data_IF_541816067745
#
_entry.id   IF_541816067745
#
_cell.length_a   1.000
_cell.length_b   1.000
_cell.length_c   1.000
_cell.angle_alpha   90.00
_cell.angle_beta   90.00
_cell.angle_gamma   90.00
#
_symmetry.space_group_name_H-M   'P 1'
#
loop_
_entity.id
_entity.type
_entity.pdbx_description
1 polymer ?
#
# COMPACT_ATOMS: atom_id res chain seq x y z
N UNK A 1 5.84 2.24 -1.03
CA UNK A 1 4.64 1.20 -0.92
C UNK A 1 4.74 -0.14 -1.36
N UNK A 2 3.72 -1.14 -0.84
CA UNK A 2 3.38 -2.18 -1.47
C UNK A 2 1.79 -2.17 -1.46
N UNK A 3 1.19 -2.90 -2.89
CA UNK A 3 -0.13 -3.21 -2.92
C UNK A 3 -0.09 -4.74 -2.72
N UNK A 4 -1.20 -5.14 -2.25
CA UNK A 4 -1.61 -6.62 -2.83
C UNK A 4 -3.12 -6.83 -3.35
N UNK A 5 -3.35 -7.65 -3.96
CA UNK A 5 -4.70 -7.84 -4.37
C UNK A 5 -5.68 -8.66 -3.36
N UNK A 6 -6.45 -8.34 -2.88
CA UNK A 6 -7.65 -9.30 -1.77
C UNK A 6 -8.44 -9.64 -2.77
N UNK A 7 -9.35 -9.12 -3.66
CA UNK A 7 -10.34 -9.86 -4.29
C UNK A 7 -10.80 -8.95 -5.63
N UNK A 8 -11.42 -9.48 -6.53
CA UNK A 8 -11.52 -8.73 -7.66
C UNK A 8 -13.15 -9.71 -8.45
N UNK A 9 -14.30 -8.84 -8.51
CA UNK A 9 -15.01 -9.31 -9.29
C UNK A 9 -15.74 -8.35 -10.50
N UNK A 10 -15.77 -8.55 -12.16
CA UNK A 10 -16.20 -7.88 -13.22
C UNK A 10 -15.04 -6.98 -13.26
N UNK A 11 -15.16 -5.45 -13.20
CA UNK A 11 -14.71 -4.26 -13.36
C UNK A 11 -13.95 -3.39 -12.08
N UNK A 12 -14.92 -4.63 -11.08
CA UNK A 12 -13.56 -4.06 -9.48
C UNK A 12 -12.74 -4.91 -9.18
N UNK A 13 -11.87 -4.24 -8.62
CA UNK A 13 -10.84 -4.92 -7.79
C UNK A 13 -10.56 -4.12 -6.03
N UNK A 14 -10.47 -5.10 -5.14
CA UNK A 14 -10.43 -5.18 -3.34
C UNK A 14 -8.99 -4.96 -3.50
N UNK A 15 -7.93 -4.26 -2.85
CA UNK A 15 -6.97 -4.12 -2.63
C UNK A 15 -6.63 -3.77 -0.97
N UNK A 16 -5.49 -4.74 -0.58
CA UNK A 16 -4.65 -3.75 0.60
C UNK A 16 -3.66 -3.41 0.35
N UNK A 17 -2.72 -2.54 0.83
CA UNK A 17 -1.81 -1.66 1.18
C UNK A 17 -1.01 -1.05 2.48
N UNK A 18 0.21 -1.21 2.30
CA UNK A 18 0.94 -0.50 3.36
C UNK A 18 1.97 0.62 2.97
N UNK A 19 2.41 1.46 3.65
CA UNK A 19 3.04 2.52 3.44
C UNK A 19 4.13 2.71 4.17
N UNK A 20 5.06 3.30 4.22
CA UNK A 20 5.80 3.79 5.41
C UNK A 20 6.08 5.53 4.81
N UNK A 21 6.16 6.02 5.78
CA UNK A 21 6.68 7.67 5.22
C UNK A 21 6.93 8.26 7.15
N UNK A 22 7.83 9.46 6.76
CA UNK A 22 8.41 10.21 7.83
C UNK A 22 7.94 11.92 7.54
N UNK A 23 7.08 12.31 8.88
CA UNK A 23 6.38 13.54 8.86
C UNK A 23 7.40 14.45 9.15
N UNK A 24 7.38 15.75 8.60
CA UNK A 24 8.49 17.16 9.25
C UNK A 24 8.95 16.98 10.49
N UNK A 25 8.53 16.70 11.56
CA UNK A 25 8.82 17.08 12.69
C UNK A 25 9.89 15.17 13.02
N UNK A 26 10.10 14.24 12.11
CA UNK A 26 10.96 13.11 12.23
C UNK A 26 10.18 12.52 12.47
N UNK A 27 8.97 12.08 12.76
CA UNK A 27 7.96 10.76 13.30
C UNK A 27 8.45 9.51 12.14
N UNK A 28 8.23 8.62 12.40
CA UNK A 28 7.65 7.61 11.61
C UNK A 28 6.45 7.07 11.35
N UNK A 29 5.93 6.60 10.30
CA UNK A 29 4.57 6.00 10.30
C UNK A 29 4.74 5.00 9.18
N UNK A 30 3.82 3.79 9.55
CA UNK A 30 3.25 2.89 8.68
C UNK A 30 1.61 3.32 8.73
N UNK A 31 1.14 3.54 7.25
CA UNK A 31 -0.13 3.10 6.89
C UNK A 31 -0.64 2.21 6.31
N UNK A 32 -1.61 1.64 7.09
CA UNK A 32 -2.44 0.43 6.19
C UNK A 32 -3.47 0.93 5.78
N UNK A 33 -3.84 0.32 4.73
CA UNK A 33 -4.74 0.86 3.79
C UNK A 33 -5.47 -0.31 2.93
N UNK A 34 -6.98 -0.31 3.05
CA UNK A 34 -7.78 -0.86 1.96
C UNK A 34 -8.27 -0.09 0.79
N UNK A 35 -7.94 0.09 -0.36
CA UNK A 35 -8.82 0.17 -1.03
C UNK A 35 -9.67 -0.45 -2.42
N UNK A 36 -10.44 0.19 -2.37
CA UNK A 36 -11.22 -0.75 -4.05
C UNK A 36 -11.50 0.43 -4.67
N UNK A 37 -11.04 -0.38 -6.19
CA UNK A 37 -11.06 0.28 -7.44
C UNK A 37 -12.45 0.27 -8.32
N UNK A 38 -12.88 1.12 -9.07
CA UNK A 38 -13.71 0.36 -10.47
C UNK A 38 -13.28 1.05 -11.44
N UNK A 39 -13.14 -0.11 -12.79
CA UNK A 39 -12.80 0.55 -14.09
C UNK A 39 -13.38 0.61 -14.97
N UNK A 40 -13.05 1.85 -15.93
CA UNK A 40 -14.17 1.45 -17.26
C UNK A 40 -13.56 0.68 -17.95
N UNK A 41 -14.35 0.57 -19.23
CA UNK A 41 -14.18 -0.43 -20.46
C UNK A 41 -13.03 0.13 -21.30
N UNK A 42 -12.17 1.36 -21.22
CA UNK A 42 -11.15 1.60 -21.55
C UNK A 42 -9.65 1.02 -20.52
N UNK A 43 -9.50 0.73 -18.96
CA UNK A 43 -8.68 0.50 -18.18
C UNK A 43 -8.62 1.21 -17.09
N UNK A 44 -9.73 3.14 -17.15
CA UNK A 44 -9.21 4.17 -16.68
C UNK A 44 -9.95 3.85 -15.18
N UNK A 45 -9.20 3.96 -13.75
CA UNK A 45 -10.24 3.76 -12.83
C UNK A 45 -10.96 5.20 -13.01
N UNK A 46 -12.14 4.40 -12.66
CA UNK A 46 -13.75 5.66 -12.69
C UNK A 46 -14.08 5.86 -11.40
N UNK A 47 -13.92 5.27 -10.16
CA UNK A 47 -14.14 5.13 -8.54
C UNK A 47 -12.37 4.70 -8.00
N UNK A 48 -12.61 5.00 -7.28
CA UNK A 48 -11.65 4.87 -5.84
C UNK A 48 -12.02 5.65 -4.60
N UNK A 49 -12.00 4.45 -3.70
CA UNK A 49 -12.32 4.54 -2.57
C UNK A 49 -11.42 3.99 -1.27
N UNK A 50 -10.70 4.51 -0.60
CA UNK A 50 -9.60 4.44 0.02
C UNK A 50 -9.88 4.60 1.90
N UNK A 51 -10.11 3.61 2.22
CA UNK A 51 -9.64 3.96 4.07
C UNK A 51 -8.39 3.54 4.50
N UNK A 52 -7.36 4.34 5.58
CA UNK A 52 -6.18 4.06 5.38
C UNK A 52 -5.92 4.75 6.97
N UNK A 53 -5.10 4.16 8.06
CA UNK A 53 -5.29 4.17 9.16
C UNK A 53 -3.46 4.38 9.66
N UNK A 54 -2.97 5.12 10.09
CA UNK A 54 -1.75 5.65 10.14
C UNK A 54 -1.28 4.70 11.71
N UNK A 55 -0.39 4.03 11.92
CA UNK A 55 0.33 3.55 13.27
C UNK A 55 1.62 4.19 13.01
N UNK A 56 1.88 5.17 14.50
CA UNK A 56 3.75 5.52 14.68
C UNK A 56 4.50 4.14 14.87
N UNK A 57 5.79 4.33 14.52
CA UNK A 57 6.78 3.45 14.40
C UNK A 57 7.50 4.35 14.67
N UNK A 58 8.87 3.49 15.36
CA UNK A 58 10.34 3.48 15.43
C UNK A 58 10.62 3.63 14.16
N UNK A 59 12.14 4.45 13.15
CA UNK A 59 13.18 4.19 12.13
C UNK A 59 13.42 2.81 12.20
N UNK A 60 13.85 2.06 13.32
CA UNK A 60 14.09 0.25 13.59
C UNK A 60 13.27 -0.62 13.28
N UNK A 61 12.01 0.06 13.30
CA UNK A 61 10.93 -1.05 12.98
C UNK A 61 10.13 -0.73 11.61
N UNK A 62 10.84 -0.30 10.74
CA UNK A 62 10.53 -0.11 9.47
C UNK A 62 11.13 -1.74 8.65
N UNK A 63 10.54 -2.16 7.45
CA UNK A 63 10.37 -3.30 6.66
C UNK A 63 10.74 -2.47 5.57
N UNK A 64 10.26 -1.23 4.79
CA UNK A 64 10.50 -0.62 3.59
C UNK A 64 11.94 -0.31 3.28
N UNK A 65 12.71 -1.07 2.32
CA UNK A 65 14.52 -0.65 2.41
C UNK A 65 14.79 -1.08 1.02
N UNK A 66 14.62 0.03 -0.20
CA UNK A 66 14.97 0.65 -1.57
C UNK A 66 15.19 1.65 -1.84
N UNK A 67 15.74 2.18 -2.60
CA UNK A 67 15.96 3.33 -3.27
C UNK A 67 14.50 3.68 -3.70
N UNK A 68 14.03 5.09 -3.48
CA UNK A 68 13.05 5.79 -4.10
C UNK A 68 12.42 5.27 -5.00
N UNK A 69 11.15 4.58 -5.23
CA UNK A 69 10.78 4.58 -6.46
C UNK A 69 10.16 2.77 -6.90
N UNK A 70 10.32 2.32 -7.84
CA UNK A 70 9.66 0.99 -7.99
C UNK A 70 10.44 0.25 -6.96
N UNK A 71 9.26 -0.79 -6.08
CA UNK A 71 9.87 -2.04 -5.40
C UNK A 71 10.46 -3.00 -6.28
N UNK A 72 11.86 -3.70 -5.96
CA UNK A 72 12.54 -4.42 -6.44
C UNK A 72 11.60 -5.89 -6.81
N UNK A 73 12.04 -6.74 -7.56
CA UNK A 73 10.97 -7.76 -7.91
C UNK A 73 10.96 -8.90 -6.86
N UNK A 74 12.30 -9.11 -5.87
CA UNK A 74 13.45 -9.67 -5.01
C UNK A 74 12.71 -9.91 -3.57
N UNK A 75 12.04 -7.86 -3.44
CA UNK A 75 11.57 -7.72 -1.70
C UNK A 75 10.20 -8.61 -2.00
N UNK A 76 9.79 -8.79 -0.49
CA UNK A 76 8.64 -9.16 -0.27
C UNK A 76 7.77 -8.28 -0.43
N UNK A 77 6.45 -9.10 -0.55
CA UNK A 77 5.08 -8.73 -0.37
C UNK A 77 4.55 -8.42 0.75
N UNK A 78 3.24 -8.04 0.68
CA UNK A 78 1.84 -7.64 2.49
C UNK A 78 2.73 -8.91 2.97
N UNK A 79 1.84 -10.24 2.36
CA UNK A 79 1.47 -11.32 3.32
C UNK A 79 3.16 -11.75 3.39
N UNK A 80 4.29 -12.37 3.39
CA UNK A 80 5.64 -12.82 3.43
C UNK A 80 6.06 -11.90 4.10
N UNK A 81 5.55 -10.29 4.45
CA UNK A 81 5.82 -9.46 5.92
C UNK A 81 5.09 -9.74 7.23
N UNK A 82 3.84 -10.11 7.01
CA UNK A 82 3.16 -10.49 7.70
C UNK A 82 2.69 -8.94 8.01
N UNK A 83 2.16 -8.39 7.28
CA UNK A 83 1.39 -6.60 7.59
C UNK A 83 -0.25 -6.98 6.70
#
# INVERSE_FOLDING_TARGET
MIKELWAFYGNRIAVRDAYEWRDDAGNWFRSYGNENWEFGGDGLMQRRFACINDMPIKESERQFHWPLGRRPDDHPGLRDLCL
#
